data_IF_429319271318
#
_entry.id   IF_429319271318
#
_cell.length_a   1.000
_cell.length_b   1.000
_cell.length_c   1.000
_cell.angle_alpha   90.00
_cell.angle_beta   90.00
_cell.angle_gamma   90.00
#
_symmetry.space_group_name_H-M   'P 1'
#
loop_
_entity.id
_entity.type
_entity.pdbx_description
1 polymer ?
#
# COMPACT_ATOMS: atom_id res chain seq x y z
N UNK A 1 15.98 2.89 -16.82
CA UNK A 1 14.98 4.01 -16.49
C UNK A 1 14.81 4.27 -15.01
N UNK A 2 15.22 5.78 -14.62
CA UNK A 2 15.26 5.72 -13.03
C UNK A 2 13.73 6.74 -12.66
N UNK A 3 13.38 5.75 -11.74
CA UNK A 3 11.68 6.28 -10.87
C UNK A 3 11.76 6.77 -9.67
N UNK A 4 11.52 8.01 -9.62
CA UNK A 4 11.25 8.09 -7.69
C UNK A 4 9.76 8.13 -7.49
N UNK A 5 9.65 7.96 -6.24
CA UNK A 5 8.03 7.97 -5.60
C UNK A 5 8.09 9.17 -4.46
N UNK A 6 7.25 10.10 -4.88
CA UNK A 6 6.64 10.60 -3.60
C UNK A 6 5.42 10.74 -3.03
N UNK A 7 5.00 10.47 -2.08
CA UNK A 7 3.93 10.43 -1.11
C UNK A 7 3.78 11.63 -0.15
N UNK A 8 3.04 12.15 -0.60
CA UNK A 8 2.52 13.47 -0.17
C UNK A 8 1.72 13.17 1.42
N UNK A 9 2.22 13.40 2.62
CA UNK A 9 1.65 13.10 3.84
C UNK A 9 1.69 14.55 4.33
N UNK A 10 1.83 16.01 3.63
CA UNK A 10 1.45 17.10 4.55
C UNK A 10 -0.11 17.44 4.82
N UNK A 11 -0.87 17.19 4.69
CA UNK A 11 -2.06 17.94 4.59
C UNK A 11 -2.60 17.74 5.84
N UNK A 12 -3.25 18.82 6.11
CA UNK A 12 -3.31 19.17 7.62
C UNK A 12 -4.92 17.98 8.19
N UNK A 13 -5.50 17.28 7.83
CA UNK A 13 -6.27 16.14 7.99
C UNK A 13 -7.83 17.14 8.19
N UNK A 14 -7.95 17.98 7.90
CA UNK A 14 -9.55 19.02 9.19
C UNK A 14 -10.94 18.63 8.56
N UNK A 15 -10.97 17.29 8.26
CA UNK A 15 -12.25 16.80 7.75
C UNK A 15 -12.25 15.57 8.50
N UNK A 16 -11.15 14.97 8.80
CA UNK A 16 -11.11 13.90 9.36
C UNK A 16 -11.22 13.86 11.12
N UNK A 17 -11.47 15.25 11.42
CA UNK A 17 -12.22 15.24 13.22
C UNK A 17 -11.41 14.76 14.06
N UNK A 18 -10.25 14.37 14.14
CA UNK A 18 -9.35 13.52 14.96
C UNK A 18 -8.11 14.42 15.53
N UNK A 19 -7.79 14.08 16.91
CA UNK A 19 -6.63 14.84 17.54
C UNK A 19 -5.24 14.04 16.83
N UNK A 20 -5.24 12.94 15.94
CA UNK A 20 -3.97 12.13 15.73
C UNK A 20 -4.25 12.28 14.02
N UNK A 21 -3.36 13.13 13.08
CA UNK A 21 -3.43 12.97 11.75
C UNK A 21 -3.77 12.19 10.99
N UNK A 22 -4.14 12.14 10.15
CA UNK A 22 -5.06 11.17 9.58
C UNK A 22 -3.64 9.85 8.94
N UNK A 23 -2.39 10.23 8.10
CA UNK A 23 -1.36 8.88 7.75
C UNK A 23 -1.36 8.47 9.17
N UNK A 24 -1.32 8.55 10.36
CA UNK A 24 -0.68 7.98 11.35
C UNK A 24 -2.03 7.52 12.21
N UNK A 25 -3.08 7.57 11.71
CA UNK A 25 -3.77 6.50 12.09
C UNK A 25 -3.76 5.15 11.43
N UNK A 26 -4.02 3.92 12.42
CA UNK A 26 -3.46 2.58 12.36
C UNK A 26 -4.58 1.95 11.79
N UNK A 27 -4.43 1.32 11.70
CA UNK A 27 -5.28 -0.17 10.49
C UNK A 27 -4.15 -1.68 11.67
N UNK A 28 -5.30 -2.41 12.46
CA UNK A 28 -3.71 -3.68 13.07
C UNK A 28 -2.85 -2.58 13.47
N UNK A 29 -1.72 -2.95 13.04
CA UNK A 29 -0.12 -2.61 13.71
C UNK A 29 0.57 -1.82 13.01
N UNK A 30 -0.31 -1.22 12.15
CA UNK A 30 0.65 -0.27 10.62
C UNK A 30 -0.71 1.09 10.95
N UNK A 31 0.24 2.30 10.38
CA UNK A 31 -0.04 3.25 10.48
C UNK A 31 -0.68 3.16 8.79
N UNK A 32 -1.01 4.47 7.82
CA UNK A 32 -1.64 4.25 6.53
C UNK A 32 -0.77 4.23 5.66
N UNK A 33 0.36 5.89 6.29
CA UNK A 33 1.60 5.46 5.75
C UNK A 33 2.56 4.57 5.66
N UNK A 34 2.98 3.40 6.67
CA UNK A 34 3.19 2.64 6.65
C UNK A 34 3.08 1.74 5.78
N UNK A 35 1.55 1.54 5.43
CA UNK A 35 1.06 0.33 4.57
C UNK A 35 1.32 1.16 3.15
N UNK A 36 1.77 2.60 2.79
CA UNK A 36 1.82 3.08 1.58
C UNK A 36 3.35 2.49 1.33
N UNK A 37 4.29 2.52 2.81
CA UNK A 37 5.89 2.64 2.58
C UNK A 37 5.94 1.75 2.01
N UNK A 38 5.61 0.27 2.86
CA UNK A 38 5.98 -0.83 2.68
C UNK A 38 5.32 -1.30 1.38
N UNK A 39 4.30 -1.00 0.68
CA UNK A 39 3.97 -1.33 -0.53
C UNK A 39 4.85 -0.68 -1.76
N UNK A 40 5.01 0.57 -1.76
CA UNK A 40 6.39 1.16 -2.54
C UNK A 40 7.66 0.07 -2.49
N UNK A 41 8.14 -0.11 -1.36
CA UNK A 41 9.77 -0.32 -1.39
C UNK A 41 9.56 -2.20 -1.58
N UNK A 42 8.10 -2.91 -1.99
CA UNK A 42 8.48 -4.01 -3.22
C UNK A 42 9.27 -3.80 -4.23
N UNK A 43 9.05 -2.35 -4.93
CA UNK A 43 9.52 -2.31 -6.25
C UNK A 43 10.99 -1.61 -6.45
N UNK A 44 11.55 -2.44 -6.35
CA UNK A 44 13.29 -2.27 -6.80
C UNK A 44 13.31 -1.17 -7.97
N UNK A 45 12.64 -0.72 -8.58
CA UNK A 45 12.97 0.53 -9.92
C UNK A 45 12.86 1.57 -8.99
N UNK A 46 11.98 1.64 -7.99
CA UNK A 46 12.16 3.42 -7.38
C UNK A 46 13.60 3.44 -6.82
N UNK A 47 14.53 3.86 -7.15
CA UNK A 47 15.79 4.83 -6.77
C UNK A 47 15.28 5.51 -5.36
N UNK A 48 14.27 6.47 -5.05
CA UNK A 48 14.33 7.42 -4.10
C UNK A 48 12.64 7.13 -3.79
N UNK A 49 12.96 7.19 -2.26
CA UNK A 49 10.99 7.26 -2.09
C UNK A 49 11.61 8.26 -0.69
N UNK A 50 10.17 9.79 -1.25
CA UNK A 50 10.29 10.44 -0.40
C UNK A 50 8.70 11.24 0.15
N UNK A 51 9.10 11.30 1.49
CA UNK A 51 7.93 11.49 2.38
C UNK A 51 7.80 13.04 2.58
N UNK A 52 6.99 13.41 1.46
CA UNK A 52 6.23 15.10 2.52
C UNK A 52 5.72 14.88 3.76
N UNK A 53 6.22 15.71 4.75
CA UNK A 53 5.27 15.48 6.16
C UNK A 53 5.02 17.00 5.94
N UNK A 54 4.24 17.47 7.26
CA UNK A 54 3.78 18.42 7.75
C UNK A 54 5.07 19.13 8.80
N UNK A 55 5.22 20.15 9.07
CA UNK A 55 6.08 20.34 10.17
C UNK A 55 5.33 19.97 11.71
N UNK A 56 4.01 20.13 11.69
CA UNK A 56 3.41 20.15 12.68
C UNK A 56 3.29 18.39 13.16
N UNK A 57 3.35 17.85 12.22
CA UNK A 57 3.17 16.25 12.32
C UNK A 57 4.58 15.17 12.78
N UNK A 58 6.00 16.64 13.30
CA UNK A 58 7.09 15.74 12.75
C UNK A 58 7.28 14.58 13.85
N UNK A 59 6.81 14.65 15.31
CA UNK A 59 6.56 13.71 16.10
C UNK A 59 5.82 12.13 16.06
N UNK A 60 4.95 12.20 15.33
CA UNK A 60 4.38 11.05 14.74
C UNK A 60 4.94 10.24 13.49
N UNK A 61 5.84 11.39 12.95
CA UNK A 61 6.62 10.81 11.84
C UNK A 61 8.21 10.04 12.35
N UNK A 62 8.30 10.19 13.50
CA UNK A 62 9.69 10.15 13.74
C UNK A 62 9.38 8.69 14.82
N UNK A 63 8.17 8.53 14.88
CA UNK A 63 7.93 6.92 15.39
C UNK A 63 7.71 5.63 14.17
N UNK A 64 7.92 6.02 13.14
CA UNK A 64 7.93 5.35 11.79
C UNK A 64 9.22 4.66 11.33
N UNK A 65 9.42 3.26 11.19
CA UNK A 65 10.71 2.82 10.54
C UNK A 65 10.37 3.44 8.90
N UNK A 66 11.51 4.55 9.13
CA UNK A 66 12.15 5.45 7.45
C UNK A 66 13.20 5.18 7.49
N UNK A 67 14.04 3.75 7.54
CA UNK A 67 14.89 3.24 6.70
C UNK A 67 14.59 3.60 5.49
N UNK A 68 15.61 3.97 4.53
CA UNK A 68 16.17 4.39 3.01
C UNK A 68 14.81 5.07 2.49
N UNK A 69 14.25 5.73 3.35
CA UNK A 69 13.23 7.04 3.13
C UNK A 69 13.80 8.40 3.10
N UNK A 70 13.63 9.04 2.31
CA UNK A 70 13.91 10.58 2.26
C UNK A 70 12.59 11.15 2.89
N UNK A 71 12.73 11.79 4.14
CA UNK A 71 12.01 13.13 4.52
C UNK A 71 12.15 14.59 3.92
N UNK A 72 11.30 15.46 3.72
CA UNK A 72 11.43 16.73 2.91
C UNK A 72 9.84 17.14 3.71
N UNK A 73 10.19 18.26 4.35
CA UNK A 73 8.97 19.23 4.83
C UNK A 73 8.25 19.93 3.67
N UNK A 74 6.91 19.75 3.64
CA UNK A 74 6.32 20.24 3.31
C UNK A 74 5.86 21.68 3.11
N UNK A 75 5.15 22.51 1.67
CA UNK A 75 4.43 24.00 2.26
C UNK A 75 3.61 23.91 2.99
N UNK A 76 2.90 25.62 2.05
CA UNK A 76 1.28 25.71 3.14
C UNK A 76 0.60 25.12 2.00
N UNK A 77 0.65 24.61 0.97
CA UNK A 77 -0.15 23.99 0.11
C UNK A 77 0.33 22.79 0.08
N UNK A 78 -0.58 21.96 -1.07
CA UNK A 78 -0.27 20.79 -1.71
C UNK A 78 1.09 20.72 -2.40
N UNK A 79 0.22 21.96 -3.72
CA UNK A 79 1.67 22.45 -4.98
C UNK A 79 2.76 22.79 -4.42
N UNK A 80 3.30 23.29 -3.09
CA UNK A 80 4.50 23.90 -2.47
C UNK A 80 4.96 22.26 -2.09
N UNK A 81 4.32 21.42 -1.52
CA UNK A 81 4.56 20.26 -0.98
C UNK A 81 5.39 19.58 -1.77
N UNK A 82 4.50 19.28 -3.23
CA UNK A 82 5.25 18.71 -4.00
C UNK A 82 6.25 19.39 -4.78
N UNK A 83 6.39 20.47 -4.94
CA UNK A 83 7.57 21.46 -5.67
C UNK A 83 8.77 21.28 -5.29
N UNK A 84 8.97 21.12 -3.07
CA UNK A 84 9.87 21.11 -2.64
C UNK A 84 10.69 19.73 -2.84
N UNK A 85 9.52 18.60 -2.85
CA UNK A 85 10.25 17.20 -3.32
C UNK A 85 10.72 17.53 -4.42
N UNK A 86 9.85 17.78 -5.80
CA UNK A 86 10.53 17.88 -6.70
C UNK A 86 11.75 18.74 -6.89
N UNK A 87 12.17 19.28 -6.44
CA UNK A 87 13.31 20.69 -6.35
C UNK A 87 15.05 19.49 -5.47
N UNK A 88 14.32 18.75 -4.42
CA UNK A 88 15.30 17.93 -4.18
C UNK A 88 15.58 16.66 -5.29
N UNK A 89 14.62 16.15 -6.07
CA UNK A 89 14.89 15.53 -7.30
C UNK A 89 15.70 16.41 -8.37
N UNK A 90 15.78 16.75 -8.59
CA UNK A 90 16.29 17.61 -9.53
C UNK A 90 18.27 17.50 -9.25
N UNK A 91 18.47 18.11 -8.07
CA UNK A 91 19.56 17.71 -7.52
C UNK A 91 20.07 16.15 -7.59
N UNK A 92 19.13 15.13 -8.38
CA UNK A 92 19.73 13.82 -7.94
C UNK A 92 19.49 13.13 -9.21
N UNK A 93 21.18 12.58 -9.14
CA UNK A 93 21.43 12.05 -11.02
C UNK A 93 20.22 10.78 -11.14
N UNK A 94 20.13 10.94 -12.64
CA UNK A 94 19.49 9.14 -13.09
C UNK A 94 17.81 9.03 -13.15
N UNK A 95 17.14 10.24 -12.49
CA UNK A 95 15.80 10.17 -12.24
C UNK A 95 15.02 10.79 -13.45
N UNK A 96 14.19 9.84 -14.11
CA UNK A 96 13.51 10.40 -15.32
C UNK A 96 12.11 10.59 -15.07
N UNK A 97 11.87 9.53 -14.36
CA UNK A 97 10.20 9.67 -14.05
C UNK A 97 10.06 9.83 -13.10
N UNK A 98 8.86 10.59 -12.05
CA UNK A 98 8.65 10.44 -10.83
C UNK A 98 6.85 10.21 -10.76
N UNK A 99 6.49 9.31 -9.71
CA UNK A 99 5.42 8.96 -9.35
C UNK A 99 4.67 9.80 -8.07
N UNK A 100 3.55 10.68 -7.69
CA UNK A 100 3.32 11.76 -7.20
C UNK A 100 1.96 11.27 -6.55
N UNK A 101 2.24 10.87 -5.11
CA UNK A 101 0.88 9.75 -4.57
C UNK A 101 0.14 10.45 -3.51
N UNK A 102 -1.05 10.60 -3.23
CA UNK A 102 -1.48 11.13 -1.43
C UNK A 102 -1.50 10.21 -0.63
N UNK A 103 -0.90 10.31 0.51
CA UNK A 103 -0.93 8.99 1.26
C UNK A 103 -2.33 8.85 2.29
N UNK A 104 -3.20 9.67 1.65
CA UNK A 104 -4.58 9.81 2.56
C UNK A 104 -5.34 8.10 1.34
N UNK A 105 -4.26 8.25 0.54
CA UNK A 105 -4.98 6.56 -0.63
C UNK A 105 -4.36 4.96 -0.27
N UNK A 106 -4.14 4.65 1.00
CA UNK A 106 -3.41 3.48 1.20
C UNK A 106 -3.31 2.15 0.49
N UNK A 107 -4.55 2.39 -0.49
CA UNK A 107 -4.95 0.95 -0.92
C UNK A 107 -4.74 0.89 -2.47
N UNK A 108 -4.00 1.73 -2.85
CA UNK A 108 -3.44 1.22 -4.74
C UNK A 108 -2.82 -0.23 -4.76
N UNK A 109 -3.14 -0.65 -5.90
CA UNK A 109 -2.42 -1.93 -5.91
C UNK A 109 -1.53 -2.25 -6.67
N UNK A 110 -0.72 -3.45 -6.15
CA UNK A 110 0.49 -3.88 -7.20
C UNK A 110 0.45 -3.65 -8.62
N UNK A 111 -0.70 -4.06 -9.34
CA UNK A 111 -0.67 -3.90 -10.66
C UNK A 111 -1.21 -3.26 -11.07
N UNK A 112 -1.93 -1.56 -10.45
CA UNK A 112 -1.92 -0.30 -10.63
C UNK A 112 -0.60 0.36 -11.03
N UNK A 113 0.64 0.10 -9.51
CA UNK A 113 2.06 0.74 -10.21
C UNK A 113 2.73 0.13 -11.40
N UNK A 114 2.29 -1.07 -11.45
CA UNK A 114 3.03 -2.16 -12.71
C UNK A 114 2.42 -1.84 -14.49
N UNK A 115 0.74 -1.06 -14.32
CA UNK A 115 0.31 -0.95 -15.44
C UNK A 115 0.98 1.06 -15.38
N UNK A 116 0.78 1.05 -14.43
CA UNK A 116 1.99 3.13 -14.66
C UNK A 116 2.96 3.07 -15.01
N UNK A 117 3.70 1.67 -14.41
CA UNK A 117 5.11 1.71 -14.84
C UNK A 117 5.97 1.48 -16.02
N UNK A 118 4.65 0.42 -16.97
CA UNK A 118 5.17 0.72 -18.54
C UNK A 118 4.58 1.67 -18.90
N UNK A 119 3.09 1.83 -18.93
CA UNK A 119 2.69 3.02 -19.81
C UNK A 119 3.63 4.63 -19.76
N UNK A 120 4.26 4.37 -18.72
CA UNK A 120 5.20 5.90 -18.38
C UNK A 120 6.55 5.57 -19.28
N UNK A 121 6.84 4.78 -19.63
CA UNK A 121 7.67 4.33 -20.94
C UNK A 121 7.47 5.36 -22.27
N UNK A 122 6.15 5.18 -22.60
CA UNK A 122 6.17 6.16 -24.03
C UNK A 122 5.70 7.60 -23.35
N UNK A 123 4.84 7.69 -22.81
CA UNK A 123 4.18 8.66 -22.50
C UNK A 123 4.64 9.77 -21.46
N UNK A 124 4.82 11.17 -21.19
CA UNK A 124 4.77 11.92 -20.01
C UNK A 124 4.68 11.81 -19.03
N UNK A 125 3.34 11.61 -19.34
CA UNK A 125 2.30 11.24 -18.13
C UNK A 125 1.48 10.49 -17.97
N UNK A 126 0.91 9.43 -17.04
CA UNK A 126 0.42 8.94 -17.05
C UNK A 126 -0.75 8.51 -15.44
N UNK A 127 -2.07 8.98 -15.50
CA UNK A 127 -2.89 8.93 -15.06
C UNK A 127 -4.07 7.88 -14.56
N UNK A 128 -4.16 7.24 -13.45
CA UNK A 128 -5.22 6.61 -13.00
C UNK A 128 -6.40 7.39 -13.01
N UNK A 129 -8.13 7.23 -13.82
CA UNK A 129 -8.94 7.86 -13.92
C UNK A 129 -10.26 6.91 -13.77
N UNK A 130 -11.29 7.10 -13.06
CA UNK A 130 -12.48 6.45 -12.70
C UNK A 130 -13.73 7.34 -13.55
N UNK A 131 -14.62 6.27 -14.36
CA UNK A 131 -15.67 7.09 -15.20
C UNK A 131 -16.45 7.26 -13.83
N UNK A 132 -17.65 8.66 -14.24
CA UNK A 132 -18.53 9.18 -13.67
C UNK A 132 -19.66 7.87 -13.49
N UNK A 133 -20.61 7.16 -12.60
CA UNK A 133 -21.70 6.52 -12.52
C UNK A 133 -22.83 6.93 -12.21
N UNK A 134 -22.95 8.14 -11.74
CA UNK A 134 -24.00 9.10 -11.54
C UNK A 134 -24.27 10.04 -12.12
N UNK A 135 -25.07 10.23 -12.10
CA UNK A 135 -25.76 11.94 -12.46
C UNK A 135 -24.93 13.26 -12.32
N UNK A 136 -24.51 14.12 -13.39
CA UNK A 136 -23.50 14.86 -12.83
C UNK A 136 -24.46 16.74 -13.53
N UNK A 137 -24.49 17.39 -12.26
CA UNK A 137 -25.05 18.32 -12.23
C UNK A 137 -24.33 19.54 -12.03
N UNK A 138 -24.13 20.49 -13.17
CA UNK A 138 -23.18 21.82 -12.89
C UNK A 138 -24.63 22.83 -12.22
N UNK A 139 -24.29 23.30 -10.84
CA UNK A 139 -24.72 24.36 -10.20
C UNK A 139 -24.62 26.05 -11.27
N UNK A 140 -25.35 26.31 -11.52
CA UNK A 140 -25.29 27.54 -12.13
C UNK A 140 -25.56 28.61 -11.98
N UNK A 141 -27.17 28.74 -10.86
CA UNK A 141 -27.23 29.61 -10.01
C UNK A 141 -27.74 28.79 -8.86
N UNK A 142 -28.05 29.70 -7.73
CA UNK A 142 -28.94 29.26 -6.58
C UNK A 142 -30.15 28.11 -6.89
N UNK A 143 -30.61 28.20 -7.55
CA UNK A 143 -31.95 27.56 -7.80
C UNK A 143 -31.75 26.95 -8.69
N UNK A 144 -30.78 26.80 -10.09
CA UNK A 144 -30.43 26.48 -11.41
C UNK A 144 -29.54 25.22 -11.18
N UNK A 145 -29.81 24.39 -12.49
CA UNK A 145 -28.94 22.80 -12.44
C UNK A 145 -28.62 22.68 -13.77
N UNK A 146 -27.81 22.91 -14.07
CA UNK A 146 -27.69 21.88 -15.81
C UNK A 146 -27.54 20.66 -15.87
N UNK A 147 -27.90 19.88 -16.33
CA UNK A 147 -27.44 18.53 -16.75
C UNK A 147 -26.25 18.93 -17.61
N UNK A 148 -25.08 17.65 -17.29
CA UNK A 148 -23.64 16.94 -17.74
C UNK A 148 -23.54 16.30 -18.27
N UNK A 149 -22.44 15.93 -19.66
CA UNK A 149 -22.50 14.69 -20.14
C UNK A 149 -21.54 14.23 -19.82
N UNK A 150 -21.82 13.74 -18.61
CA UNK A 150 -21.08 12.60 -17.72
C UNK A 150 -19.91 11.71 -18.67
N UNK A 151 -19.77 11.65 -19.46
CA UNK A 151 -18.64 10.76 -20.56
C UNK A 151 -17.39 11.79 -20.63
N UNK A 152 -17.52 12.75 -20.85
CA UNK A 152 -16.20 13.93 -20.64
C UNK A 152 -15.96 14.01 -19.51
N UNK A 153 -16.47 13.31 -18.07
CA UNK A 153 -15.76 13.72 -17.09
C UNK A 153 -14.93 12.40 -16.45
N UNK A 154 -13.86 12.83 -15.61
CA UNK A 154 -13.34 11.72 -14.96
C UNK A 154 -12.71 11.91 -13.42
N UNK A 155 -13.08 11.00 -12.54
CA UNK A 155 -12.36 11.10 -11.12
C UNK A 155 -10.73 11.18 -11.35
N UNK A 156 -9.96 11.39 -11.04
CA UNK A 156 -8.50 11.24 -11.16
C UNK A 156 -7.98 10.55 -9.74
N UNK A 157 -7.05 9.85 -9.88
CA UNK A 157 -6.34 8.93 -9.14
C UNK A 157 -4.82 9.46 -8.83
N UNK A 158 -4.86 8.96 -7.57
CA UNK A 158 -2.97 9.15 -7.73
C UNK A 158 -2.50 7.11 -7.16
N UNK A 159 -1.43 6.74 -7.45
CA UNK A 159 -0.09 7.80 -8.10
C UNK A 159 -0.32 8.46 -9.54
N UNK A 160 0.30 9.81 -9.71
CA UNK A 160 0.41 9.97 -11.16
C UNK A 160 1.30 10.13 -11.44
N UNK A 161 2.18 9.39 -12.86
CA UNK A 161 3.64 9.27 -12.61
C UNK A 161 4.09 10.80 -14.35
N UNK A 162 4.98 10.91 -13.76
CA UNK A 162 5.28 12.15 -14.81
C UNK A 162 6.45 12.13 -15.14
N UNK A 163 7.18 12.82 -16.26
CA UNK A 163 8.37 13.07 -16.65
C UNK A 163 8.80 14.12 -15.41
N UNK A 164 9.84 13.18 -15.10
CA UNK A 164 10.07 13.86 -13.65
C UNK A 164 10.79 16.06 -14.19
N UNK A 165 11.63 16.42 -15.01
CA UNK A 165 11.98 17.42 -15.15
C UNK A 165 10.61 18.43 -15.91
N UNK A 166 10.00 17.86 -16.37
CA UNK A 166 8.65 18.61 -17.05
C UNK A 166 7.67 19.05 -15.65
N UNK A 167 7.59 18.00 -15.18
CA UNK A 167 6.49 18.37 -14.06
C UNK A 167 7.26 19.35 -12.83
N UNK A 168 8.86 19.08 -13.14
CA UNK A 168 9.10 20.07 -11.91
C UNK A 168 9.09 21.49 -12.33
N UNK A 169 9.32 21.84 -14.15
CA UNK A 169 9.13 23.03 -14.34
C UNK A 169 8.16 23.78 -14.58
N UNK A 170 6.50 23.07 -14.38
CA UNK A 170 5.36 23.44 -14.25
C UNK A 170 4.78 24.04 -12.98
N UNK A 171 5.67 23.02 -12.28
CA UNK A 171 5.26 23.74 -10.59
C UNK A 171 6.12 24.87 -10.40
N UNK A 172 7.52 24.77 -11.41
CA UNK A 172 7.90 26.17 -10.58
C UNK A 172 7.82 27.39 -11.59
N UNK A 173 6.57 27.51 -12.05
CA UNK A 173 6.03 28.10 -13.51
C UNK A 173 4.74 28.71 -12.84
N UNK A 174 4.42 27.52 -11.75
CA UNK A 174 2.87 27.69 -11.17
C UNK A 174 2.56 27.92 -9.82
N UNK A 175 3.93 28.11 -9.03
CA UNK A 175 3.88 27.73 -6.99
C UNK A 175 3.03 28.36 -6.79
N UNK A 176 2.39 29.40 -6.63
CA UNK A 176 1.30 30.08 -6.36
C UNK A 176 -0.25 30.09 -7.14
N UNK A 177 -0.52 29.45 -7.79
CA UNK A 177 -1.51 28.73 -8.76
C UNK A 177 -2.32 27.48 -7.82
N UNK A 178 -3.77 27.41 -7.76
CA UNK A 178 -4.49 26.14 -7.27
C UNK A 178 -4.46 25.25 -7.77
N UNK A 179 -4.37 24.20 -7.57
CA UNK A 179 -4.13 23.15 -8.70
C UNK A 179 -4.79 21.97 -8.03
N UNK A 180 -6.21 21.26 -8.53
CA UNK A 180 -6.52 20.07 -7.70
C UNK A 180 -5.77 18.82 -7.35
N UNK A 181 -4.62 18.60 -8.76
CA UNK A 181 -3.92 17.77 -8.95
C UNK A 181 -2.95 17.94 -9.71
N UNK A 182 -2.09 17.05 -10.08
CA UNK A 182 -0.60 17.69 -10.57
C UNK A 182 -1.07 17.69 -11.93
N UNK A 183 -1.42 16.37 -12.42
CA UNK A 183 -2.45 16.62 -13.99
C UNK A 183 -2.71 17.93 -14.70
N UNK A 184 -3.59 18.68 -13.66
CA UNK A 184 -4.07 19.97 -13.86
C UNK A 184 -3.09 20.91 -14.72
N UNK A 185 -1.73 20.53 -14.13
CA UNK A 185 -0.62 21.70 -14.64
C UNK A 185 0.05 21.67 -16.24
N UNK A 186 -0.85 20.19 -16.30
CA UNK A 186 -0.17 19.92 -18.06
C UNK A 186 -1.34 20.11 -18.81
N UNK A 187 -1.03 20.75 -20.24
CA UNK A 187 -1.88 21.44 -21.07
C UNK A 187 -1.84 20.37 -22.20
N UNK A 188 -0.67 19.37 -22.79
CA UNK A 188 -0.41 18.78 -23.69
C UNK A 188 -1.12 17.36 -23.39
N UNK A 189 -2.23 17.08 -24.48
CA UNK A 189 -3.23 15.70 -23.73
C UNK A 189 -2.41 14.89 -24.70
N UNK A 190 -1.64 15.19 -25.68
CA UNK A 190 -1.22 14.04 -26.77
C UNK A 190 -0.05 13.52 -25.75
N UNK A 191 0.64 13.61 -24.87
CA UNK A 191 1.73 13.49 -23.92
C UNK A 191 1.07 12.60 -22.56
N UNK A 192 -0.09 12.91 -22.35
CA UNK A 192 -1.33 12.16 -21.24
C UNK A 192 -1.71 10.60 -21.60
N UNK A 193 -1.23 9.92 -21.32
CA UNK A 193 -2.14 8.48 -20.99
C UNK A 193 -3.08 8.39 -19.82
N UNK A 194 -4.32 8.22 -19.93
CA UNK A 194 -5.00 7.99 -18.92
C UNK A 194 -5.25 6.63 -19.01
N UNK A 195 -5.57 6.05 -17.70
CA UNK A 195 -5.26 4.49 -17.68
C UNK A 195 -6.56 3.92 -16.54
N UNK A 196 -7.07 3.04 -16.72
CA UNK A 196 -7.97 2.62 -15.82
C UNK A 196 -7.42 2.69 -14.06
N UNK A 197 -8.04 3.03 -13.43
CA UNK A 197 -8.10 3.42 -12.42
C UNK A 197 -8.83 2.18 -11.02
N UNK A 198 -8.71 2.21 -9.49
CA UNK A 198 -9.09 1.20 -9.07
C UNK A 198 -10.28 2.01 -7.70
N UNK A 199 -11.56 1.26 -7.86
CA UNK A 199 -12.32 1.49 -6.97
C UNK A 199 -11.88 1.79 -5.64
N UNK A 200 -10.85 0.72 -5.26
CA UNK A 200 -10.67 -0.28 -3.86
C UNK A 200 -9.68 1.27 -3.42
N UNK A 201 -8.96 1.91 -4.23
CA UNK A 201 -7.66 3.03 -4.13
C UNK A 201 -8.46 4.63 -4.25
N UNK A 202 -9.69 4.42 -3.16
CA UNK A 202 -9.94 5.25 -2.41
C UNK A 202 -9.55 6.62 -1.62
N UNK A 203 -9.62 7.52 -1.60
CA UNK A 203 -9.37 8.77 -0.93
C UNK A 203 -9.86 8.61 0.52
N UNK A 204 -9.12 8.48 1.38
CA UNK A 204 -9.35 8.54 2.90
C UNK A 204 -9.79 10.23 3.11
N UNK A 205 -11.53 10.38 3.05
CA UNK A 205 -10.97 12.32 3.77
C UNK A 205 -11.85 12.55 5.24
N UNK A 206 -12.95 11.52 5.26
CA UNK A 206 -13.08 11.58 6.39
C UNK A 206 -13.20 10.03 7.49
N UNK A 207 -13.91 10.12 8.13
CA UNK A 207 -13.80 9.06 9.38
C UNK A 207 -14.58 8.06 8.39
N UNK A 208 -15.74 7.84 7.78
CA UNK A 208 -16.26 7.05 7.22
C UNK A 208 -15.11 6.39 5.96
N UNK A 209 -14.85 7.00 5.22
CA UNK A 209 -14.04 6.75 4.39
C UNK A 209 -13.29 5.45 4.99
N UNK A 210 -12.50 6.08 6.22
CA UNK A 210 -11.69 5.17 7.09
C UNK A 210 -12.38 3.94 7.53
N UNK A 211 -13.55 4.29 8.48
CA UNK A 211 -14.25 2.48 8.06
C UNK A 211 -14.36 1.82 6.79
N UNK A 212 -14.79 2.69 5.94
CA UNK A 212 -15.00 1.77 4.74
C UNK A 212 -13.36 0.80 3.91
N UNK A 213 -12.57 1.95 4.81
CA UNK A 213 -11.10 1.10 4.61
C UNK A 213 -11.05 0.31 4.91
N UNK A 214 -10.63 0.03 6.19
CA UNK A 214 -10.86 -0.88 7.53
C UNK A 214 -11.74 -2.13 7.31
N UNK A 215 -12.86 -2.03 6.33
CA UNK A 215 -13.77 -3.20 5.89
C UNK A 215 -13.04 -3.86 5.22
N UNK A 216 -13.00 -3.02 3.89
CA UNK A 216 -11.93 -3.61 3.01
C UNK A 216 -10.47 -4.22 3.20
N UNK A 217 -10.02 -4.20 4.31
CA UNK A 217 -9.00 -4.52 4.38
C UNK A 217 -9.04 -5.31 6.05
N UNK A 218 -10.04 -6.36 6.17
CA UNK A 218 -10.65 -6.41 7.32
C UNK A 218 -9.48 -7.87 6.93
N UNK A 219 -8.47 -8.33 7.99
CA UNK A 219 -8.23 -9.67 7.41
C UNK A 219 -9.19 -10.58 7.15
N UNK A 220 -8.69 -11.59 6.15
CA UNK A 220 -9.40 -12.59 5.50
C UNK A 220 -9.23 -13.32 6.96
N UNK A 221 -10.25 -14.15 7.46
CA UNK A 221 -10.83 -14.99 8.30
C UNK A 221 -9.82 -16.37 7.61
N UNK A 222 -9.05 -16.75 7.64
CA UNK A 222 -8.17 -18.24 6.66
C UNK A 222 -8.39 -18.90 7.94
N UNK A 223 -9.12 -20.09 7.55
CA UNK A 223 -9.27 -21.00 8.00
C UNK A 223 -8.71 -22.81 7.72
N UNK A 224 -7.89 -23.39 8.32
CA UNK A 224 -7.19 -24.49 8.41
C UNK A 224 -7.58 -25.76 8.87
N UNK A 225 -7.79 -26.76 8.95
CA UNK A 225 -8.16 -27.96 9.52
C UNK A 225 -7.17 -28.48 9.07
N UNK A 226 -5.93 -29.53 10.47
CA UNK A 226 -4.91 -30.27 10.28
C UNK A 226 -5.54 -31.45 10.99
N UNK A 227 -5.00 -32.74 10.24
CA UNK A 227 -5.50 -33.72 11.23
C UNK A 227 -3.77 -34.94 11.14
N UNK A 228 -3.62 -35.41 11.89
CA UNK A 228 -2.19 -36.24 12.39
C UNK A 228 -3.03 -37.84 12.72
N UNK A 229 -2.38 -38.50 12.56
CA UNK A 229 -2.27 -39.91 13.88
C UNK A 229 -0.93 -40.83 13.47
N UNK A 230 -0.63 -40.70 14.98
CA UNK A 230 0.56 -41.62 14.99
C UNK A 230 0.16 -43.19 15.50
N UNK A 231 0.64 -44.37 15.57
CA UNK A 231 0.65 -45.22 16.47
C UNK A 231 1.55 -45.62 17.67
N UNK A 232 0.72 -45.83 18.55
CA UNK A 232 0.74 -45.99 20.18
C UNK A 232 1.70 -47.65 20.01
N UNK A 233 2.82 -46.72 20.54
CA UNK A 233 3.60 -48.55 20.68
C UNK A 233 4.24 -48.10 22.22
N UNK A 234 5.06 -49.69 22.76
CA UNK A 234 5.77 -49.93 24.13
C UNK A 234 7.15 -49.11 24.46
N UNK A 235 7.54 -48.28 25.22
CA UNK A 235 8.99 -48.42 25.50
C UNK A 235 9.00 -46.60 24.79
N UNK A 236 8.11 -45.90 23.96
CA UNK A 236 8.16 -44.83 24.04
C UNK A 236 7.56 -43.65 24.23
N UNK A 237 8.07 -42.17 24.62
CA UNK A 237 7.49 -41.00 25.36
C UNK A 237 6.02 -41.15 24.65
N UNK A 238 4.95 -40.24 25.38
CA UNK A 238 4.00 -39.84 25.25
C UNK A 238 3.85 -38.80 24.99
N UNK A 239 4.02 -37.31 23.99
CA UNK A 239 4.07 -36.21 23.94
C UNK A 239 2.87 -35.47 22.67
N UNK A 240 2.13 -34.83 23.71
CA UNK A 240 0.86 -33.80 23.05
C UNK A 240 0.74 -32.57 23.41
N UNK A 241 0.99 -31.81 22.38
CA UNK A 241 1.73 -30.28 22.18
C UNK A 241 2.66 -29.86 23.23
N UNK A 242 3.96 -30.90 22.89
CA UNK A 242 4.89 -30.65 23.67
C UNK A 242 4.93 -31.16 25.20
N UNK A 243 3.96 -31.82 25.68
CA UNK A 243 4.03 -31.60 27.14
C UNK A 243 3.93 -33.27 27.45
N UNK A 244 4.66 -34.03 28.10
CA UNK A 244 4.92 -35.45 27.86
C UNK A 244 4.06 -35.74 29.27
N UNK A 245 3.02 -36.87 28.55
CA UNK A 245 1.80 -37.70 29.34
C UNK A 245 2.58 -38.69 30.18
N UNK A 246 2.17 -38.78 31.32
CA UNK A 246 2.38 -40.09 32.18
C UNK A 246 1.81 -41.32 30.95
N UNK A 247 2.81 -42.24 30.19
CA UNK A 247 1.58 -43.30 29.77
C UNK A 247 2.72 -44.30 29.67
N UNK A 248 1.95 -46.08 29.24
CA UNK A 248 3.25 -46.83 28.96
C UNK A 248 2.99 -46.86 27.79
N UNK A 249 2.53 -46.51 26.76
CA UNK A 249 2.68 -46.19 25.83
C UNK A 249 3.16 -44.78 25.47
N UNK A 250 3.79 -44.59 23.94
CA UNK A 250 4.23 -43.72 23.25
C UNK A 250 3.87 -43.70 21.84
N UNK A 251 3.86 -42.12 21.13
CA UNK A 251 3.79 -42.31 19.69
C UNK A 251 5.21 -42.59 18.78
N UNK A 252 4.45 -43.40 17.79
CA UNK A 252 5.70 -44.29 16.84
C UNK A 252 6.10 -42.84 15.75
N UNK A 253 6.92 -41.83 16.13
CA UNK A 253 7.61 -40.88 14.42
C UNK A 253 8.73 -40.59 14.64
N UNK A 254 8.99 -40.08 13.05
CA UNK A 254 10.75 -39.75 12.64
C UNK A 254 11.30 -38.64 13.50
N UNK A 255 10.23 -37.69 14.34
CA UNK A 255 10.49 -36.73 15.24
C UNK A 255 10.53 -36.75 15.93
N UNK A 256 9.59 -35.72 17.19
CA UNK A 256 9.14 -35.81 18.64
C UNK A 256 7.66 -36.78 18.77
N UNK A 257 7.15 -37.16 17.35
CA UNK A 257 5.98 -37.93 17.12
C UNK A 257 4.93 -37.25 17.86
N UNK A 258 4.67 -35.67 17.86
CA UNK A 258 3.86 -35.28 18.84
C UNK A 258 2.41 -35.05 17.69
N UNK A 259 1.34 -35.42 18.02
CA UNK A 259 0.49 -35.46 17.12
C UNK A 259 -0.46 -34.37 16.99
N UNK A 260 -0.02 -33.39 18.11
CA UNK A 260 -0.75 -32.32 18.21
C UNK A 260 -0.23 -31.16 17.69
N UNK A 261 1.07 -30.91 17.86
CA UNK A 261 1.91 -30.08 16.93
C UNK A 261 1.87 -30.24 15.16
N UNK A 262 1.99 -31.50 15.05
CA UNK A 262 1.73 -31.82 13.88
C UNK A 262 0.32 -31.30 12.67
N UNK A 263 -0.44 -31.74 13.55
CA UNK A 263 -2.02 -30.93 13.39
C UNK A 263 -2.14 -29.58 13.11
N UNK A 264 -1.84 -29.03 14.65
CA UNK A 264 -1.50 -27.42 14.76
C UNK A 264 -1.12 -26.74 13.17
N UNK A 265 0.06 -27.55 13.05
CA UNK A 265 1.24 -27.09 11.54
C UNK A 265 0.46 -27.22 10.46
N UNK A 266 -0.15 -28.46 10.21
CA UNK A 266 -0.84 -28.92 9.21
C UNK A 266 -2.24 -27.61 8.76
N UNK A 267 -2.39 -27.20 9.70
CA UNK A 267 -3.85 -26.79 10.10
C UNK A 267 -3.50 -24.81 10.02
N UNK A 268 -2.00 -24.72 10.12
CA UNK A 268 -1.45 -23.47 9.76
C UNK A 268 -0.87 -23.35 8.08
N UNK A 269 -0.87 -24.65 7.79
CA UNK A 269 0.01 -24.40 6.39
C UNK A 269 -1.23 -24.69 5.53
N UNK A 270 -2.38 -25.37 5.42
CA UNK A 270 -3.57 -25.05 4.87
C UNK A 270 -4.23 -24.01 4.85
N UNK A 271 -4.33 -23.35 5.93
CA UNK A 271 -5.27 -21.53 6.56
C UNK A 271 -4.09 -20.76 5.48
N UNK A 272 -3.09 -21.13 5.20
CA UNK A 272 -1.84 -20.02 4.35
C UNK A 272 -1.68 -20.85 2.82
N UNK A 273 -2.85 -21.56 2.44
CA UNK A 273 -2.16 -22.40 1.40
C UNK A 273 -0.78 -22.67 0.67
N UNK A 274 -0.16 -23.28 1.34
CA UNK A 274 1.50 -23.37 2.14
C UNK A 274 1.60 -24.92 1.66
N UNK A 275 1.07 -25.71 1.95
CA UNK A 275 1.06 -27.50 1.34
C UNK A 275 0.67 -27.81 2.65
N UNK A 276 1.70 -28.79 3.02
CA UNK A 276 1.02 -29.56 4.14
C UNK A 276 3.15 -29.69 4.85
N UNK A 277 2.53 -30.53 6.23
CA UNK A 277 3.66 -30.84 6.90
C UNK A 277 4.95 -31.93 6.45
N UNK A 278 4.57 -32.41 5.58
CA UNK A 278 5.03 -33.88 4.40
C UNK A 278 6.12 -32.76 3.42
N UNK A 279 5.48 -32.19 2.46
CA UNK A 279 6.10 -31.31 1.63
C UNK A 279 7.10 -30.59 2.18
N UNK A 280 6.56 -29.62 3.69
CA UNK A 280 7.90 -28.41 3.67
C UNK A 280 9.10 -29.79 4.80
N UNK A 281 8.82 -30.39 5.47
CA UNK A 281 9.56 -31.05 6.27
C UNK A 281 9.99 -32.46 6.25
N UNK A 282 10.16 -32.78 4.95
CA UNK A 282 10.19 -34.28 4.81
C UNK A 282 11.39 -35.10 5.52
N UNK A 283 10.31 -36.34 5.64
CA UNK A 283 11.08 -37.31 6.43
C UNK A 283 12.59 -37.84 5.77
N UNK A 284 12.23 -37.42 4.38
CA UNK A 284 13.52 -37.84 3.45
C UNK A 284 15.07 -36.99 3.76
N UNK A 285 14.20 -36.15 4.42
CA UNK A 285 15.36 -34.64 4.62
C UNK A 285 16.46 -35.15 6.52
N UNK A 286 17.54 -35.08 5.96
CA UNK A 286 18.28 -35.31 7.48
C UNK A 286 18.44 -34.39 8.33
N UNK A 287 18.16 -33.27 7.42
CA UNK A 287 18.42 -31.76 8.87
C UNK A 287 17.30 -31.58 9.30
N UNK A 288 15.89 -32.53 8.91
CA UNK A 288 14.50 -33.08 10.24
C UNK A 288 14.72 -33.61 10.87
N UNK A 289 15.97 -34.33 11.18
CA UNK A 289 16.03 -35.69 11.49
C UNK A 289 16.21 -35.58 13.03
N UNK A 290 15.39 -35.83 14.02
CA UNK A 290 15.49 -35.36 16.07
C UNK A 290 15.35 -33.92 16.07
N UNK A 291 14.79 -32.95 15.17
CA UNK A 291 14.11 -31.80 15.86
C UNK A 291 13.07 -31.83 16.71
#
# INVERSE_FOLDING_TARGET
>A
MGFSFILLAGGESSRFKSNLPKPYHKIADKTLIEISIDKIKEFKQFKKLIIVYNKKHLKYLKKINLKNVIIICGGSTRERSTYNALSYLQKQKGIKKVLIHDAARPNFSKNLIKKILIESKKNSAVVPVLKLQDALKKKYSKKEFLNVKRNNFFLTQTPQCFNSKEIFNLHKKNKDKYSDDDLSLMKDSKKIKLIHGEKRNLKITDGVDFELFKSINKFSLKVGIGFDVHRLVKNKKLLLGGIKIPSTLGTLGHSDGDPVLHAIIDAILGACQMGDIGEKFSDKNKKFKNI
#
